data_IF_309281489490
#
_entry.id   IF_309281489490
#
_cell.length_a   1.000
_cell.length_b   1.000
_cell.length_c   1.000
_cell.angle_alpha   90.00
_cell.angle_beta   90.00
_cell.angle_gamma   90.00
#
_symmetry.space_group_name_H-M   'P 1'
#
loop_
_entity.id
_entity.type
_entity.pdbx_description
1 polymer ?
#
# COMPACT_ATOMS: atom_id res chain seq x y z
N UNK A 1 38.58 -5.22 -0.62
CA UNK A 1 38.22 -4.09 0.95
C UNK A 1 37.20 -2.92 0.64
N UNK A 2 37.73 -2.39 -0.84
CA UNK A 2 36.78 -0.98 -0.99
C UNK A 2 35.36 -1.22 -1.27
N UNK A 3 34.93 -2.40 -1.70
CA UNK A 3 33.74 -3.08 -2.78
C UNK A 3 32.28 -2.66 -1.50
N UNK A 4 32.90 -3.29 -0.62
CA UNK A 4 32.18 -3.57 0.80
C UNK A 4 31.70 -2.45 1.56
N UNK A 5 33.02 -1.04 1.53
CA UNK A 5 32.37 -0.10 2.22
C UNK A 5 31.90 1.33 1.48
N UNK A 6 31.90 1.05 0.09
CA UNK A 6 30.62 1.55 -1.01
C UNK A 6 29.61 0.97 -0.93
N UNK A 7 29.02 -0.07 -0.50
CA UNK A 7 27.59 -0.83 -0.54
C UNK A 7 27.37 -0.84 1.07
N UNK A 8 28.23 -0.64 2.02
CA UNK A 8 27.01 -0.85 2.95
C UNK A 8 26.03 -0.10 3.61
N UNK A 9 25.04 -0.25 4.53
CA UNK A 9 23.89 0.23 4.30
C UNK A 9 23.83 1.42 4.68
N UNK A 10 23.35 2.21 4.54
CA UNK A 10 23.39 3.66 5.27
C UNK A 10 22.53 3.57 6.16
N UNK A 11 22.28 4.57 7.39
CA UNK A 11 20.97 4.47 8.21
C UNK A 11 19.94 4.97 7.70
N UNK A 12 20.05 5.12 6.56
CA UNK A 12 18.19 5.68 6.35
C UNK A 12 17.97 4.15 5.59
N UNK A 13 18.51 3.31 4.89
CA UNK A 13 18.27 1.74 4.57
C UNK A 13 17.91 1.28 5.97
N UNK A 14 18.59 1.11 6.63
CA UNK A 14 17.80 0.27 7.96
C UNK A 14 16.82 0.96 8.51
N UNK A 15 16.73 1.58 8.75
CA UNK A 15 14.93 3.05 9.14
C UNK A 15 14.13 2.10 8.21
N UNK A 16 14.59 2.01 6.68
CA UNK A 16 13.26 1.31 5.59
C UNK A 16 13.16 0.22 5.43
N UNK A 17 14.07 -0.44 6.53
CA UNK A 17 14.38 -1.59 5.99
C UNK A 17 13.59 -2.43 7.33
N UNK A 18 13.85 -1.56 8.73
CA UNK A 18 13.15 -1.79 9.66
C UNK A 18 11.72 -1.15 9.69
N UNK A 19 10.86 -0.16 9.03
CA UNK A 19 9.79 0.30 8.42
C UNK A 19 9.06 -1.17 7.62
N UNK A 20 9.77 -1.54 6.65
CA UNK A 20 9.18 -2.49 5.72
C UNK A 20 8.92 -3.84 6.64
N UNK A 21 9.71 -4.39 7.27
CA UNK A 21 9.29 -5.50 8.42
C UNK A 21 8.23 -5.11 9.21
N UNK A 22 8.37 -3.48 9.95
CA UNK A 22 7.51 -3.01 10.79
C UNK A 22 5.69 -3.57 9.86
N UNK A 23 6.02 -3.09 8.66
CA UNK A 23 4.69 -3.08 8.00
C UNK A 23 3.86 -4.23 7.95
N UNK A 24 4.65 -5.61 7.48
CA UNK A 24 4.73 -7.07 7.02
C UNK A 24 5.26 -7.97 8.63
N UNK A 25 4.46 -7.76 9.42
CA UNK A 25 4.97 -8.12 10.81
C UNK A 25 4.11 -9.50 10.83
N UNK A 26 2.98 -9.93 10.14
CA UNK A 26 2.37 -11.17 10.11
C UNK A 26 3.12 -12.49 9.07
N UNK A 27 3.80 -12.89 9.50
CA UNK A 27 4.50 -13.81 9.39
C UNK A 27 4.25 -15.03 9.38
N UNK A 28 2.80 -15.67 9.42
CA UNK A 28 2.76 -17.12 9.02
C UNK A 28 1.54 -16.63 8.22
N UNK A 29 1.25 -15.83 8.15
CA UNK A 29 0.39 -15.50 6.46
C UNK A 29 1.26 -15.96 5.14
N UNK A 30 2.13 -15.44 5.65
CA UNK A 30 3.22 -16.44 4.07
C UNK A 30 3.27 -17.53 4.29
N UNK A 31 3.23 -18.77 5.67
CA UNK A 31 3.54 -19.50 5.47
C UNK A 31 2.19 -20.32 5.40
N UNK A 32 0.55 -19.98 5.47
CA UNK A 32 -0.45 -20.03 5.77
C UNK A 32 -1.32 -20.03 3.97
N UNK A 33 -0.92 -18.86 3.39
CA UNK A 33 -1.39 -18.32 2.02
C UNK A 33 -2.57 -17.28 2.54
N UNK A 34 -2.79 -16.99 3.78
CA UNK A 34 -3.61 -16.09 3.99
C UNK A 34 -3.39 -14.92 4.83
N UNK A 35 -4.07 -13.45 4.22
CA UNK A 35 -4.30 -12.39 4.58
C UNK A 35 -4.68 -11.75 6.02
N UNK A 36 -3.96 -11.45 6.70
CA UNK A 36 -4.06 -10.73 7.92
C UNK A 36 -5.61 -9.92 8.03
N UNK A 37 -6.04 -10.27 9.34
CA UNK A 37 -7.70 -9.92 9.29
C UNK A 37 -7.63 -9.04 10.58
N UNK A 38 -6.90 -9.03 11.49
CA UNK A 38 -6.77 -8.39 12.55
C UNK A 38 -6.64 -7.04 12.71
N UNK A 39 -7.44 -6.82 13.74
CA UNK A 39 -6.78 -4.57 14.42
C UNK A 39 -6.26 -3.87 13.66
N UNK A 40 -5.32 -4.43 13.61
CA UNK A 40 -4.38 -3.58 13.48
C UNK A 40 -3.98 -2.97 11.82
N UNK A 41 -5.40 -3.91 10.80
CA UNK A 41 -5.30 -3.81 9.34
C UNK A 41 -5.98 -2.37 9.56
N UNK A 42 -7.14 -1.95 10.10
CA UNK A 42 -7.77 -0.69 10.63
C UNK A 42 -6.40 0.84 10.46
N UNK A 43 -4.93 0.49 10.54
CA UNK A 43 -4.38 1.60 10.73
C UNK A 43 -3.89 1.67 9.48
N UNK A 44 -3.29 2.49 8.90
CA UNK A 44 -2.84 3.18 7.64
C UNK A 44 -1.62 3.23 7.57
N UNK A 45 -0.69 2.46 6.53
CA UNK A 45 0.95 2.58 6.92
C UNK A 45 1.31 4.16 6.22
N UNK A 46 2.43 4.75 6.34
CA UNK A 46 2.83 6.47 5.75
C UNK A 46 3.27 5.76 4.05
N UNK A 47 3.81 4.60 4.01
CA UNK A 47 4.09 3.94 2.59
C UNK A 47 3.55 3.67 1.94
N UNK A 48 3.63 3.14 0.76
CA UNK A 48 2.83 1.91 -0.23
C UNK A 48 3.60 0.69 0.23
N UNK A 49 2.22 -0.03 0.96
CA UNK A 49 2.44 -1.59 1.22
C UNK A 49 1.21 -1.64 0.81
N UNK A 50 1.38 -2.99 0.34
CA UNK A 50 -0.05 -3.88 -0.24
C UNK A 50 -0.88 -4.79 1.00
N UNK A 51 -2.45 -4.14 1.12
CA UNK A 51 -2.92 -4.55 1.74
C UNK A 51 -3.47 -5.80 1.94
N UNK A 52 -3.54 -6.34 0.38
CA UNK A 52 -3.84 -8.01 0.28
C UNK A 52 -2.09 -8.66 0.74
N UNK A 53 -1.08 -8.25 0.91
CA UNK A 53 0.04 -8.68 1.07
C UNK A 53 -0.71 -9.92 2.66
N UNK A 54 -0.04 -11.14 2.14
CA UNK A 54 -0.39 -12.05 3.42
C UNK A 54 0.50 -11.35 4.58
N UNK A 55 1.72 -10.70 4.95
CA UNK A 55 2.45 -10.44 5.60
C UNK A 55 2.28 -8.53 6.67
N UNK A 56 1.31 -8.01 5.43
CA UNK A 56 0.54 -6.88 5.76
C UNK A 56 0.10 -6.33 6.98
N UNK A 57 0.48 -5.91 8.15
CA UNK A 57 -0.49 -5.34 9.60
C UNK A 57 -1.41 -4.55 9.16
N UNK A 58 -1.02 -3.27 8.52
CA UNK A 58 -1.46 -1.94 7.99
C UNK A 58 -2.38 -1.62 6.91
N UNK A 59 -2.59 -1.09 6.55
CA UNK A 59 -3.45 -0.51 5.24
C UNK A 59 -2.88 0.08 4.68
N UNK A 60 -2.71 0.37 2.87
CA UNK A 60 -2.09 1.15 2.10
C UNK A 60 -3.22 2.06 2.20
N UNK A 61 -1.98 3.51 2.68
CA UNK A 61 -3.44 4.70 2.27
C UNK A 61 -4.21 5.31 0.87
N UNK A 62 -3.13 4.62 0.12
CA UNK A 62 -3.69 4.99 -1.26
C UNK A 62 -5.16 4.08 -1.72
N UNK A 63 -4.72 2.73 -1.29
CA UNK A 63 -5.46 1.55 -1.78
C UNK A 63 -6.99 2.00 -0.58
N UNK A 64 -7.10 2.72 0.62
CA UNK A 64 -7.92 3.09 1.57
C UNK A 64 -8.60 3.69 0.89
N UNK A 65 -7.71 4.99 0.04
CA UNK A 65 -8.70 6.56 -0.71
C UNK A 65 -9.34 5.70 -1.82
N UNK A 66 -8.98 4.68 -2.63
CA UNK A 66 -9.46 4.34 -3.72
C UNK A 66 -10.65 3.75 -3.25
N UNK A 67 -10.81 2.58 -2.46
CA UNK A 67 -12.17 2.11 -1.95
C UNK A 67 -13.03 2.71 -1.11
N UNK A 68 -12.62 3.97 -0.55
CA UNK A 68 -13.45 4.76 0.14
C UNK A 68 -14.30 5.73 -0.90
N UNK A 69 -13.21 6.37 -1.87
CA UNK A 69 -13.82 6.79 -2.59
C UNK A 69 -14.99 5.78 -4.01
N UNK A 70 -14.76 4.43 -4.16
CA UNK A 70 -15.42 3.48 -4.47
C UNK A 70 -16.66 2.93 -4.02
N UNK A 71 -17.48 3.30 -3.10
CA UNK A 71 -18.14 2.76 -1.72
C UNK A 71 -19.29 4.06 -1.83
N UNK A 72 -19.73 4.19 -2.83
CA UNK A 72 -21.41 4.82 -3.07
C UNK A 72 -21.76 5.58 -1.62
N UNK A 73 -21.56 5.26 -0.55
CA UNK A 73 -21.97 5.59 0.74
C UNK A 73 -21.75 6.83 1.25
N UNK A 74 -22.53 7.55 2.12
CA UNK A 74 -22.48 8.77 2.34
C UNK A 74 -21.51 9.34 3.46
N UNK A 75 -21.10 8.68 3.27
CA UNK A 75 -19.70 8.64 4.51
C UNK A 75 -18.33 8.79 3.23
N UNK A 76 -18.04 10.01 3.29
CA UNK A 76 -16.61 10.23 2.48
C UNK A 76 -15.79 9.85 2.96
N UNK A 77 -14.33 9.76 2.19
CA UNK A 77 -12.92 9.23 2.98
C UNK A 77 -12.03 10.01 4.03
N UNK A 78 -12.98 10.69 5.13
CA UNK A 78 -12.57 11.43 5.81
C UNK A 78 -11.25 10.93 6.02
N UNK A 79 -11.36 9.85 7.31
CA UNK A 79 -10.33 8.96 8.29
C UNK A 79 -9.28 9.13 7.04
N UNK A 80 -8.93 9.11 5.86
CA UNK A 80 -8.33 8.30 5.13
C UNK A 80 -7.23 9.73 4.55
N UNK A 81 -7.94 10.65 4.37
CA UNK A 81 -7.55 11.79 3.96
C UNK A 81 -7.16 12.75 4.74
N UNK A 82 -7.82 12.34 6.19
CA UNK A 82 -7.18 12.68 7.78
C UNK A 82 -5.96 12.30 7.42
N UNK A 83 -5.58 11.13 7.47
CA UNK A 83 -4.47 10.41 7.99
C UNK A 83 -3.32 11.24 7.05
N UNK A 84 -3.77 11.33 5.21
CA UNK A 84 -2.63 11.66 4.29
C UNK A 84 -2.30 13.15 4.40
N UNK A 85 -3.07 14.16 5.21
CA UNK A 85 -3.12 15.19 5.62
C UNK A 85 -2.21 15.16 6.38
N UNK A 86 -2.21 14.50 7.69
CA UNK A 86 -1.53 14.81 8.74
C UNK A 86 0.51 14.14 8.09
N UNK A 87 0.09 13.05 7.44
CA UNK A 87 1.54 12.00 7.09
C UNK A 87 1.87 13.14 6.10
N UNK A 88 1.42 13.88 5.68
CA UNK A 88 1.77 14.74 4.17
C UNK A 88 2.16 16.15 5.12
N UNK A 89 1.68 16.39 6.25
CA UNK A 89 1.83 18.01 6.73
C UNK A 89 3.14 17.89 7.55
N UNK A 90 3.21 16.18 8.59
CA UNK A 90 4.58 15.98 9.53
C UNK A 90 5.73 15.92 8.32
N UNK A 91 5.37 14.84 8.04
CA UNK A 91 6.42 14.21 6.92
C UNK A 91 6.62 14.35 5.70
N UNK A 92 5.81 14.79 5.21
CA UNK A 92 5.65 14.93 3.39
C UNK A 92 6.42 14.19 2.77
N UNK A 93 7.34 14.26 1.52
CA UNK A 93 8.30 13.31 0.91
C UNK A 93 9.31 12.62 1.66
N UNK A 94 9.08 12.84 3.20
CA UNK A 94 10.42 12.50 3.79
C UNK A 94 9.96 10.68 4.26
N UNK A 95 8.30 10.27 3.98
CA UNK A 95 8.16 9.08 3.76
C UNK A 95 8.71 8.68 3.02
N UNK A 96 8.85 8.71 1.66
CA UNK A 96 9.40 8.28 0.79
C UNK A 96 10.72 8.03 0.68
N UNK A 97 11.39 8.69 1.32
CA UNK A 97 12.59 8.23 1.66
C UNK A 97 13.15 7.59 2.70
N UNK A 98 12.39 7.12 3.76
CA UNK A 98 12.60 6.56 4.94
C UNK A 98 11.81 5.41 5.51
N UNK A 99 10.74 5.35 4.96
CA UNK A 99 9.54 4.67 5.61
C UNK A 99 8.78 3.71 4.44
N UNK A 100 8.94 3.96 2.81
CA UNK A 100 8.04 3.64 2.14
C UNK A 100 9.40 2.73 1.49
N UNK A 101 8.53 1.28 1.93
CA UNK A 101 9.43 -0.30 1.24
C UNK A 101 10.02 -0.50 -0.27
N UNK A 102 8.78 0.12 -1.07
CA UNK A 102 8.57 0.33 -2.62
C UNK A 102 10.07 1.26 -2.80
N UNK A 103 10.39 1.71 -2.15
CA UNK A 103 11.12 3.52 -2.84
C UNK A 103 12.89 2.34 -2.18
N UNK A 104 12.68 1.23 -0.84
CA UNK A 104 13.84 0.63 -1.16
C UNK A 104 14.39 -0.07 -2.06
N UNK A 105 13.54 -0.94 -2.68
CA UNK A 105 13.30 -2.26 -3.43
C UNK A 105 13.79 -1.28 -4.46
N UNK A 106 13.22 -0.06 -5.17
CA UNK A 106 13.83 -0.08 -6.35
C UNK A 106 14.86 0.63 -6.50
N UNK A 107 15.77 1.31 -4.96
CA UNK A 107 17.23 1.57 -4.88
C UNK A 107 18.11 0.41 -5.09
N UNK A 108 17.60 -0.52 -4.56
CA UNK A 108 18.11 -1.93 -4.67
C UNK A 108 18.67 -2.70 -6.02
N UNK A 109 17.36 -2.61 -6.62
CA UNK A 109 17.54 -2.69 -8.25
C UNK A 109 18.11 -1.83 -9.01
N UNK A 110 18.32 -0.50 -8.30
CA UNK A 110 19.31 0.57 -9.43
C UNK A 110 20.48 0.41 -8.81
N UNK A 111 21.18 -0.11 -8.14
CA UNK A 111 22.53 -0.79 -7.72
C UNK A 111 23.32 -1.77 -9.18
N UNK A 112 22.39 -2.33 -9.75
CA UNK A 112 22.86 -3.03 -11.01
C UNK A 112 23.54 -2.37 -11.55
N UNK A 113 24.71 -3.04 -11.95
CA UNK A 113 26.12 -1.76 -12.58
C UNK A 113 25.26 -2.15 -14.05
N UNK A 114 24.73 -0.75 -14.29
CA UNK A 114 24.62 -0.71 -16.00
C UNK A 114 24.42 0.98 -16.50
N UNK A 115 24.62 1.27 -17.62
CA UNK A 115 24.34 2.62 -17.91
C UNK A 115 23.00 3.09 -17.33
N UNK A 116 23.26 5.02 -16.36
CA UNK A 116 22.03 5.26 -16.31
C UNK A 116 21.55 6.11 -17.28
N UNK A 117 20.43 5.98 -16.93
CA UNK A 117 19.69 7.05 -18.28
C UNK A 117 19.92 8.59 -17.49
N UNK A 118 20.12 9.50 -17.98
CA UNK A 118 20.93 10.89 -17.50
C UNK A 118 19.41 12.01 -17.37
N UNK A 119 19.62 12.53 -16.59
CA UNK A 119 18.77 13.80 -15.64
C UNK A 119 18.87 14.34 -16.91
N UNK A 120 16.95 14.97 -17.98
CA UNK A 120 16.93 15.54 -18.95
C UNK A 120 15.43 16.05 -19.13
N UNK A 121 15.27 17.04 -19.67
CA UNK A 121 13.60 17.49 -19.71
C UNK A 121 12.88 16.57 -20.46
N UNK A 122 13.03 15.06 -20.99
CA UNK A 122 12.26 13.91 -21.15
C UNK A 122 11.58 13.43 -19.51
N UNK A 123 12.77 12.54 -18.83
CA UNK A 123 12.94 12.24 -17.61
C UNK A 123 11.92 13.50 -16.64
N UNK A 124 11.36 14.91 -16.91
CA UNK A 124 11.21 15.90 -16.37
C UNK A 124 9.60 15.83 -16.30
N UNK A 125 9.25 15.57 -18.14
CA UNK A 125 8.51 15.62 -18.21
C UNK A 125 7.33 14.16 -18.24
N UNK A 126 7.93 13.58 -18.20
CA UNK A 126 7.49 11.92 -17.40
C UNK A 126 7.52 11.73 -16.14
N UNK A 127 7.99 12.83 -15.06
CA UNK A 127 7.29 12.87 -13.55
C UNK A 127 6.12 13.37 -13.27
N UNK A 128 5.48 14.38 -14.12
CA UNK A 128 4.06 14.55 -14.10
C UNK A 128 2.85 13.18 -14.44
N UNK A 129 3.32 12.34 -14.78
CA UNK A 129 2.53 11.26 -15.29
C UNK A 129 2.23 10.85 -14.08
N UNK A 130 2.41 11.08 -12.86
CA UNK A 130 2.41 10.33 -11.48
C UNK A 130 0.92 11.30 -10.72
N UNK A 131 1.06 12.39 -11.43
CA UNK A 131 -0.30 13.63 -11.04
C UNK A 131 -1.60 12.65 -12.32
N UNK A 132 -1.24 11.88 -13.29
CA UNK A 132 -2.70 11.45 -14.04
C UNK A 132 -2.90 10.89 -13.68
N UNK A 133 -2.05 9.71 -13.10
CA UNK A 133 -2.28 8.47 -12.45
C UNK A 133 -3.30 8.87 -10.80
N UNK A 134 -2.51 9.81 -10.14
CA UNK A 134 -3.14 10.50 -9.25
C UNK A 134 -5.07 10.64 -9.63
N UNK A 135 -4.79 11.34 -10.65
CA UNK A 135 -6.12 12.10 -10.80
C UNK A 135 -6.96 10.94 -11.62
N UNK A 136 -6.32 10.57 -12.50
CA UNK A 136 -7.14 9.81 -13.23
C UNK A 136 -7.60 8.03 -12.78
N UNK A 137 -6.65 7.34 -12.52
CA UNK A 137 -6.33 6.10 -11.96
C UNK A 137 -6.77 5.75 -10.36
N UNK A 138 -6.28 6.92 -9.47
CA UNK A 138 -6.82 6.62 -7.86
C UNK A 138 -7.93 7.79 -7.84
N UNK A 139 -8.16 8.50 -8.22
CA UNK A 139 -9.68 9.50 -8.12
C UNK A 139 -10.37 9.44 -9.00
N UNK A 140 -10.54 9.46 -10.05
CA UNK A 140 -11.77 10.04 -11.36
C UNK A 140 -12.61 8.08 -11.15
N UNK A 141 -11.55 7.34 -11.89
CA UNK A 141 -11.84 5.99 -12.09
C UNK A 141 -12.61 5.15 -10.96
N UNK A 142 -12.11 5.56 -9.53
CA UNK A 142 -13.04 4.86 -8.30
C UNK A 142 -14.09 5.49 -8.42
N UNK A 143 -14.77 7.01 -8.44
CA UNK A 143 -15.49 7.43 -7.86
C UNK A 143 -16.48 7.29 -9.41
N UNK A 144 -16.58 7.36 -10.46
CA UNK A 144 -17.14 6.72 -11.62
C UNK A 144 -17.28 5.29 -11.40
N UNK A 145 -16.68 4.53 -11.25
CA UNK A 145 -17.18 2.93 -11.29
C UNK A 145 -17.84 2.92 -9.51
N UNK A 146 -17.51 3.46 -9.03
CA UNK A 146 -18.38 3.30 -7.99
C UNK A 146 -19.39 3.93 -7.72
N UNK A 147 -20.17 4.92 -8.34
CA UNK A 147 -21.33 5.84 -8.68
C UNK A 147 -21.96 4.79 -9.86
N UNK A 148 -21.90 3.61 -10.45
CA UNK A 148 -22.06 2.60 -10.96
C UNK A 148 -22.48 1.58 -10.29
N UNK A 149 -22.36 1.26 -8.99
CA UNK A 149 -22.67 0.24 -7.86
C UNK A 149 -21.02 -0.81 -8.47
N UNK A 150 -20.48 -0.74 -9.03
CA UNK A 150 -18.65 -1.55 -9.42
C UNK A 150 -17.79 -0.98 -8.68
N UNK A 151 -17.65 -1.23 -7.32
CA UNK A 151 -16.35 -0.62 -6.54
C UNK A 151 -14.92 -0.86 -7.49
N UNK A 152 -14.47 0.40 -8.74
CA UNK A 152 -13.17 -0.61 -9.04
C UNK A 152 -11.72 0.04 -8.47
N UNK A 153 -10.92 -0.22 -7.15
CA UNK A 153 -9.80 0.53 -7.23
C UNK A 153 -8.82 0.54 -8.19
N UNK A 154 -9.20 1.53 -9.43
CA UNK A 154 -8.37 0.91 -10.41
C UNK A 154 -6.77 0.98 -10.61
N UNK A 155 -6.12 1.97 -10.01
CA UNK A 155 -4.83 1.60 -10.22
C UNK A 155 -4.40 0.30 -9.17
N UNK A 156 -4.53 0.30 -7.63
CA UNK A 156 -4.25 -0.68 -7.36
C UNK A 156 -4.88 -2.48 -8.63
N UNK A 157 -5.38 -2.43 -9.31
CA UNK A 157 -6.20 -3.47 -9.59
C UNK A 157 -5.29 -3.89 -11.00
N UNK A 158 -4.86 -2.50 -12.01
CA UNK A 158 -4.38 -2.67 -12.97
C UNK A 158 -2.56 -2.11 -12.92
N UNK A 159 -2.34 -1.50 -12.26
CA UNK A 159 -0.73 -1.13 -12.07
C UNK A 159 0.20 -1.10 -11.31
N UNK A 160 -0.44 -0.97 -10.14
CA UNK A 160 -0.21 -0.98 -8.39
C UNK A 160 1.19 -2.19 -8.40
N UNK A 161 2.48 -1.68 -8.72
CA UNK A 161 3.80 -2.72 -8.19
C UNK A 161 3.84 -3.28 -6.89
N UNK A 162 3.49 -2.75 -6.04
CA UNK A 162 3.27 -3.48 -4.46
C UNK A 162 2.06 -4.30 -4.71
N UNK A 163 1.12 -4.26 -5.25
CA UNK A 163 0.11 -4.62 -5.25
C UNK A 163 0.32 -6.10 -6.08
N UNK A 164 1.01 -6.30 -7.09
CA UNK A 164 1.57 -7.53 -7.71
C UNK A 164 2.30 -8.06 -6.86
N UNK A 165 3.40 -7.74 -6.67
CA UNK A 165 4.82 -7.77 -5.60
C UNK A 165 4.32 -8.91 -4.17
N UNK A 166 3.56 -7.67 -3.91
CA UNK A 166 3.49 -7.94 -2.27
C UNK A 166 2.49 -8.94 -2.01
N UNK A 167 1.05 -8.79 -2.65
CA UNK A 167 -0.08 -9.31 -2.75
C UNK A 167 -0.35 -10.70 -3.71
N UNK A 168 -0.10 -10.78 -5.35
CA UNK A 168 -0.50 -11.01 -5.97
C UNK A 168 0.41 -12.33 -6.05
N UNK A 169 1.78 -12.00 -5.93
CA UNK A 169 2.83 -12.76 -6.15
C UNK A 169 2.85 -13.71 -4.78
N UNK A 170 2.65 -13.18 -3.54
CA UNK A 170 2.51 -14.18 -2.63
C UNK A 170 1.75 -14.85 -2.42
N UNK A 171 0.17 -14.69 -2.64
CA UNK A 171 -1.00 -15.38 -2.43
C UNK A 171 -1.09 -16.52 -3.66
N UNK A 172 -0.85 -15.75 -4.53
CA UNK A 172 -1.23 -16.85 -6.24
C UNK A 172 -0.35 -18.08 -6.69
N UNK A 173 0.53 -17.88 -5.68
CA UNK A 173 1.94 -18.41 -6.24
C UNK A 173 1.87 -19.57 -4.53
N UNK A 174 0.69 -19.24 -3.77
CA UNK A 174 0.85 -20.81 -2.72
C UNK A 174 -0.27 -21.28 -3.14
N UNK A 175 0.14 -23.12 -2.89
CA UNK A 175 -0.58 -24.32 -3.59
C UNK A 175 -1.95 -24.51 -3.42
N UNK A 176 -2.58 -23.51 -1.81
CA UNK A 176 -3.96 -23.41 -1.58
C UNK A 176 -4.89 -21.91 -2.44
N UNK A 177 -4.16 -21.57 -3.02
CA UNK A 177 -4.45 -20.98 -3.67
C UNK A 177 -4.68 -20.74 -5.38
N UNK A 178 -4.79 -22.10 -6.00
CA UNK A 178 -4.46 -22.69 -7.19
C UNK A 178 -5.39 -22.42 -8.08
N UNK A 179 -7.19 -22.31 -7.36
CA UNK A 179 -7.66 -22.36 -7.88
C UNK A 179 -8.13 -20.28 -8.46
N UNK A 180 -7.72 -19.29 -7.17
CA UNK A 180 -7.95 -18.17 -7.25
C UNK A 180 -6.70 -17.68 -9.01
N UNK A 181 -5.95 -18.76 -8.98
CA UNK A 181 -4.63 -18.52 -10.05
C UNK A 181 -5.30 -18.60 -11.16
N UNK A 182 -6.47 -19.51 -11.39
CA UNK A 182 -6.85 -20.24 -12.80
C UNK A 182 -7.80 -18.98 -13.06
N UNK A 183 -8.60 -18.73 -12.23
CA UNK A 183 -9.46 -17.31 -12.20
C UNK A 183 -8.59 -15.94 -12.88
N UNK A 184 -7.96 -15.33 -12.23
CA UNK A 184 -7.12 -14.57 -12.68
C UNK A 184 -5.78 -14.01 -13.20
N UNK A 185 -5.84 -15.73 -14.31
CA UNK A 185 -4.76 -15.75 -15.09
C UNK A 185 -4.39 -14.41 -15.96
N UNK A 186 -5.21 -14.21 -16.98
CA UNK A 186 -5.45 -12.94 -17.62
C UNK A 186 -4.59 -11.60 -16.84
N UNK A 187 -5.12 -10.90 -15.85
CA UNK A 187 -4.89 -9.95 -15.38
C UNK A 187 -3.46 -10.19 -14.54
N UNK A 188 -3.40 -11.61 -13.95
CA UNK A 188 -1.97 -11.67 -13.20
C UNK A 188 -0.94 -11.53 -14.58
N UNK A 189 -0.82 -12.07 -15.43
CA UNK A 189 0.02 -11.80 -16.55
C UNK A 189 0.12 -10.17 -16.68
N UNK A 190 -0.66 -9.66 -17.01
CA UNK A 190 -0.76 -8.24 -17.44
C UNK A 190 -0.18 -7.32 -16.29
N UNK A 191 -0.40 -7.76 -15.09
CA UNK A 191 -0.17 -6.70 -14.33
C UNK A 191 1.93 -7.74 -13.70
N UNK A 192 2.21 -8.68 -13.75
CA UNK A 192 3.66 -9.27 -13.91
C UNK A 192 4.34 -8.33 -15.01
N UNK A 193 3.81 -8.46 -16.28
CA UNK A 193 4.58 -7.64 -17.03
C UNK A 193 4.76 -6.29 -16.76
N UNK A 194 3.94 -5.38 -16.00
CA UNK A 194 3.99 -4.10 -16.00
C UNK A 194 5.14 -4.06 -14.66
N UNK A 195 5.16 -5.25 -13.64
CA UNK A 195 6.34 -5.20 -12.49
C UNK A 195 8.00 -5.31 -13.55
N UNK A 196 7.57 -6.26 -14.52
CA UNK A 196 9.37 -6.49 -14.88
C UNK A 196 10.01 -5.33 -15.81
N UNK A 197 8.85 -5.03 -16.52
CA UNK A 197 8.97 -3.33 -17.21
C UNK A 197 9.63 -2.46 -16.25
N UNK A 198 8.80 -2.46 -15.27
CA UNK A 198 9.22 -1.01 -14.01
C UNK A 198 10.42 -1.94 -12.88
N UNK A 199 10.82 -2.91 -13.05
CA UNK A 199 11.67 -3.28 -12.70
C UNK A 199 13.11 -3.16 -13.54
N UNK A 200 12.80 -3.55 -14.59
CA UNK A 200 14.05 -3.37 -15.65
C UNK A 200 14.11 -1.62 -15.83
N UNK A 201 13.14 -0.60 -15.69
CA UNK A 201 13.26 0.76 -16.12
C UNK A 201 14.14 1.23 -14.43
N UNK A 202 13.55 0.83 -13.32
CA UNK A 202 14.00 1.03 -12.47
C UNK A 202 15.81 0.64 -12.27
N UNK A 203 16.50 -0.46 -13.03
CA UNK A 203 17.63 -0.73 -13.54
C UNK A 203 18.18 0.43 -13.76
N UNK A 204 17.78 1.18 -14.93
CA UNK A 204 18.40 2.50 -15.78
C UNK A 204 18.16 3.68 -15.14
N UNK A 205 16.96 3.92 -14.74
CA UNK A 205 16.49 5.18 -13.76
C UNK A 205 15.97 5.10 -11.96
N UNK A 206 16.87 5.97 -11.40
CA UNK A 206 16.65 6.03 -9.97
C UNK A 206 15.09 5.85 -9.67
N UNK A 207 14.47 5.29 -8.84
CA UNK A 207 13.52 5.47 -8.06
C UNK A 207 12.21 5.74 -9.52
N UNK A 208 11.87 4.96 -10.60
CA UNK A 208 11.34 5.28 -11.98
C UNK A 208 9.90 5.53 -11.31
N UNK A 209 9.75 3.91 -10.99
CA UNK A 209 7.79 4.03 -10.21
C UNK A 209 7.47 5.19 -9.64
N UNK A 210 8.30 5.38 -8.50
CA UNK A 210 7.92 6.94 -7.50
C UNK A 210 8.33 7.75 -8.34
N UNK A 211 9.01 8.01 -9.09
CA UNK A 211 9.13 9.48 -9.94
C UNK A 211 7.92 9.55 -10.85
N UNK A 212 7.32 8.56 -11.48
CA UNK A 212 6.82 9.11 -13.17
C UNK A 212 5.28 8.60 -12.77
N UNK A 213 5.07 7.45 -11.50
CA UNK A 213 3.68 6.39 -11.45
C UNK A 213 2.80 7.05 -10.49
N UNK A 214 3.85 7.03 -9.16
CA UNK A 214 3.38 6.33 -7.61
C UNK A 214 2.13 8.26 -7.38
N UNK A 215 1.06 7.60 -7.30
CA UNK A 215 0.18 8.66 -6.90
C UNK A 215 0.35 9.12 -5.48
N UNK A 216 0.79 8.18 -4.45
CA UNK A 216 0.97 8.62 -3.27
C UNK A 216 1.94 9.58 -3.33
N UNK A 217 3.06 9.12 -4.13
CA UNK A 217 4.18 9.90 -4.29
C UNK A 217 3.76 11.72 -4.72
N UNK A 218 3.08 11.82 -5.73
CA UNK A 218 2.01 13.24 -5.77
C UNK A 218 1.59 13.66 -4.68
N UNK A 219 0.97 13.06 -3.91
CA UNK A 219 0.29 13.73 -2.79
C UNK A 219 1.10 13.97 -1.86
N UNK A 220 2.06 13.00 -1.08
CA UNK A 220 3.33 13.75 -0.85
C UNK A 220 4.20 14.83 -1.32
N UNK A 221 4.00 14.89 -2.41
CA UNK A 221 4.59 15.98 -3.39
C UNK A 221 4.23 17.18 -3.04
N UNK A 222 2.67 17.12 -2.99
CA UNK A 222 1.87 18.75 -2.63
C UNK A 222 2.96 19.07 -1.30
N UNK A 223 2.87 18.60 0.14
CA UNK A 223 3.17 18.68 0.75
C UNK A 223 4.58 18.75 1.37
N UNK A 224 5.52 18.48 0.35
CA UNK A 224 6.91 18.73 0.31
C UNK A 224 7.85 20.30 1.06
N UNK A 225 6.97 21.16 0.40
CA UNK A 225 7.26 22.46 0.78
C UNK A 225 6.56 22.91 2.10
N UNK A 226 5.58 22.75 2.75
CA UNK A 226 4.66 22.72 3.78
C UNK A 226 5.19 21.96 5.12
N UNK A 227 5.75 20.78 4.88
CA UNK A 227 6.15 19.42 5.88
C UNK A 227 6.51 20.23 7.00
N UNK A 228 6.81 19.78 8.14
CA UNK A 228 7.52 19.91 9.36
C UNK A 228 8.72 19.63 9.36
N UNK A 229 9.19 17.93 8.66
CA UNK A 229 10.29 17.22 8.52
C UNK A 229 10.63 17.22 6.99
N UNK A 230 11.82 17.27 6.49
CA UNK A 230 12.20 17.97 5.16
C UNK A 230 13.86 18.36 5.30
N UNK A 231 14.57 18.70 4.14
CA UNK A 231 15.52 19.21 4.01
C UNK A 231 15.56 20.57 3.16
N UNK A 232 15.86 21.72 3.58
CA UNK A 232 16.15 23.12 3.26
C UNK A 232 17.74 23.45 3.29
N UNK A 233 17.86 24.61 2.66
CA UNK A 233 19.48 25.16 2.19
C UNK A 233 19.24 26.55 3.09
N UNK A 234 20.06 26.83 3.53
CA UNK A 234 20.32 27.65 4.94
C UNK A 234 20.96 29.01 3.65
N UNK A 235 20.29 29.93 3.48
CA UNK A 235 20.91 31.07 2.06
C UNK A 235 21.87 31.48 2.58
N UNK A 236 22.27 31.84 3.60
CA UNK A 236 23.79 32.82 4.24
C UNK A 236 24.83 31.77 4.03
N UNK A 237 24.50 30.65 4.26
CA UNK A 237 25.67 30.11 3.64
C UNK A 237 25.99 29.17 2.52
N UNK A 238 25.00 29.38 1.68
CA UNK A 238 24.66 29.10 0.25
C UNK A 238 26.00 29.66 -0.68
N UNK A 239 27.11 28.70 -0.82
CA UNK A 239 27.98 29.75 -2.36
C UNK A 239 27.23 29.50 -3.89
N UNK A 240 25.93 28.92 -3.34
CA UNK A 240 25.10 28.15 -4.76
C UNK A 240 26.28 27.70 -5.95
N UNK A 241 26.78 26.87 -5.34
CA UNK A 241 27.95 25.93 -6.62
C UNK A 241 27.57 25.22 -7.26
N UNK A 242 25.91 24.45 -7.03
CA UNK A 242 25.43 23.63 -7.72
C UNK A 242 25.82 22.00 -7.40
N UNK A 243 26.38 21.85 -6.65
CA UNK A 243 26.91 20.40 -6.41
C UNK A 243 25.64 19.56 -5.77
N UNK A 244 24.91 20.36 -5.28
CA UNK A 244 23.74 19.62 -4.58
C UNK A 244 22.52 19.39 -5.71
N UNK A 245 22.66 19.59 -6.91
CA UNK A 245 21.45 19.31 -7.84
C UNK A 245 22.74 18.34 -9.08
N UNK A 246 23.80 18.73 -9.00
CA UNK A 246 24.47 17.63 -10.13
C UNK A 246 24.74 16.16 -9.11
N UNK A 247 24.76 15.96 -8.44
CA UNK A 247 24.40 15.07 -7.65
C UNK A 247 23.51 13.99 -7.05
N UNK A 248 22.30 15.11 -6.80
CA UNK A 248 20.92 14.30 -6.89
C UNK A 248 20.42 13.53 -7.67
N UNK A 249 20.09 12.43 -7.72
CA UNK A 249 19.52 11.08 -8.57
C UNK A 249 18.11 11.37 -8.98
N UNK A 250 17.66 12.43 -8.21
CA UNK A 250 16.16 12.44 -9.13
C UNK A 250 16.61 14.01 -9.61
N UNK A 251 15.13 14.69 -10.81
CA UNK A 251 15.16 15.89 -11.40
C UNK A 251 14.84 16.63 -10.54
N UNK A 252 14.91 17.25 -9.41
CA UNK A 252 14.93 18.49 -8.64
C UNK A 252 15.67 19.78 -9.41
N UNK A 253 14.70 21.21 -9.25
CA UNK A 253 15.18 22.58 -9.32
C UNK A 253 15.60 23.46 -8.36
N UNK A 254 15.46 22.71 -7.45
CA UNK A 254 16.09 22.85 -6.00
C UNK A 254 15.73 22.23 -4.72
N UNK A 255 17.16 22.14 -3.81
CA UNK A 255 16.53 21.13 -2.34
C UNK A 255 15.76 21.27 -1.95
N UNK A 256 14.61 20.28 -1.34
CA UNK A 256 13.69 20.38 -0.89
C UNK A 256 12.28 20.83 -1.76
N UNK A 257 12.65 21.14 -3.51
CA UNK A 257 11.46 20.72 -4.24
C UNK A 257 10.52 19.54 -4.15
N UNK A 258 9.42 19.70 -4.97
CA UNK A 258 8.31 18.97 -5.05
C UNK A 258 8.52 17.73 -5.29
N UNK A 259 9.84 17.27 -6.20
CA UNK A 259 10.17 16.24 -6.58
C UNK A 259 11.30 15.50 -5.32
N UNK A 260 11.84 16.82 -4.59
CA UNK A 260 12.76 16.25 -3.27
C UNK A 260 12.14 14.75 -2.91
N UNK A 261 12.97 13.60 -2.46
CA UNK A 261 12.46 13.00 -1.75
C UNK A 261 12.94 12.33 -0.41
N UNK A 262 14.10 14.13 0.29
CA UNK A 262 14.23 14.15 1.33
C UNK A 262 15.62 13.13 1.97
N UNK A 263 16.42 12.32 0.67
CA UNK A 263 17.02 11.13 0.84
C UNK A 263 18.14 11.74 1.80
N UNK A 264 18.89 13.43 1.91
CA UNK A 264 20.20 13.36 2.43
C UNK A 264 21.09 13.84 1.84
N UNK A 265 21.41 12.88 0.26
CA UNK A 265 22.37 12.56 -0.17
C UNK A 265 23.03 14.11 -0.44
N UNK A 266 22.58 15.30 -0.90
CA UNK A 266 22.78 16.54 -1.19
C UNK A 266 23.58 17.24 0.17
N UNK A 267 23.02 16.74 1.54
CA UNK A 267 24.01 17.41 2.78
C UNK A 267 25.66 16.88 2.74
N UNK A 268 25.55 15.41 2.48
CA UNK A 268 26.93 15.18 2.35
C UNK A 268 27.86 15.53 1.38
N UNK A 269 27.62 16.66 0.19
CA UNK A 269 28.40 17.08 -0.78
C UNK A 269 28.25 18.74 -1.10
N UNK A 270 27.11 18.63 0.14
CA UNK A 270 27.35 20.61 0.70
C UNK A 270 28.65 20.92 1.12
N UNK A 271 29.98 21.76 0.20
CA UNK A 271 30.89 22.03 1.07
C UNK A 271 31.33 23.29 2.28
N UNK A 272 29.75 23.76 2.34
CA UNK A 272 29.30 25.18 3.33
C UNK A 272 28.67 24.71 4.58
N UNK A 273 27.91 23.07 4.79
CA UNK A 273 27.58 22.71 5.41
C UNK A 273 25.71 23.46 5.20
N UNK A 274 25.60 24.09 4.07
CA UNK A 274 24.42 25.01 4.13
C UNK A 274 22.58 24.33 3.80
N UNK A 275 22.98 22.30 4.01
CA UNK A 275 21.54 21.94 3.97
C UNK A 275 21.69 21.19 5.27
N UNK A 276 20.70 21.68 5.46
CA UNK A 276 20.40 21.16 7.16
C UNK A 276 18.68 20.55 6.99
N UNK A 277 18.17 19.82 8.23
CA UNK A 277 16.87 19.73 8.40
C UNK A 277 15.90 20.18 8.83
N UNK A 278 15.38 20.35 8.24
CA UNK A 278 13.83 21.40 8.79
C UNK A 278 13.72 20.52 10.11
N UNK A 279 12.81 21.37 11.01
CA UNK A 279 12.21 20.88 12.68
C UNK A 279 13.91 20.35 13.56
N UNK A 280 15.19 20.16 13.01
CA UNK A 280 16.31 19.97 13.52
C UNK A 280 16.40 21.18 14.87
N UNK A 281 15.72 22.20 14.27
CA UNK A 281 15.97 23.72 15.86
C UNK A 281 14.69 23.04 16.70
N UNK A 282 13.73 22.20 16.54
CA UNK A 282 12.85 22.61 17.19
C UNK A 282 13.02 21.46 18.39
N UNK A 283 13.81 20.07 17.70
CA UNK A 283 13.99 18.66 18.34
C UNK A 283 15.59 19.10 18.82
N UNK A 284 16.35 19.29 18.26
CA UNK A 284 17.87 20.14 18.65
C UNK A 284 17.96 21.26 19.19
N UNK A 285 17.77 21.68 20.24
CA UNK A 285 18.00 23.17 20.74
C UNK A 285 19.74 23.09 20.98
N UNK A 286 20.58 23.25 19.73
CA UNK A 286 22.13 23.53 20.03
C UNK A 286 23.07 23.90 21.32
N UNK A 287 22.13 24.35 22.33
CA UNK A 287 22.98 24.88 23.20
C UNK A 287 22.85 24.12 24.61
N UNK A 288 21.95 23.04 24.01
CA UNK A 288 22.06 22.25 25.41
C UNK A 288 23.48 21.32 25.98
N UNK A 289 23.93 21.09 26.83
CA UNK A 289 25.65 20.86 27.11
C UNK A 289 25.07 19.54 26.97
N UNK A 290 26.26 18.79 26.34
CA UNK A 290 26.39 17.78 25.82
C UNK A 290 26.67 16.55 27.12
N UNK A 291 25.56 16.26 27.71
CA UNK A 291 25.13 15.61 28.74
C UNK A 291 24.65 14.22 27.34
N UNK A 292 25.54 13.66 27.89
CA UNK A 292 25.50 12.04 26.88
C UNK A 292 24.56 11.30 27.45
N UNK A 293 22.98 11.45 27.49
CA UNK A 293 22.02 10.53 27.48
C UNK A 293 21.79 9.21 26.23
N UNK A 294 22.17 8.57 26.70
CA UNK A 294 22.19 7.24 25.42
C UNK A 294 20.70 7.43 24.52
N UNK A 295 20.25 8.52 24.15
CA UNK A 295 18.67 8.53 23.58
C UNK A 295 19.03 7.19 22.15
N UNK A 296 20.08 7.31 21.70
CA UNK A 296 20.59 6.71 20.43
C UNK A 296 19.99 4.99 21.10
N UNK A 297 20.66 4.52 21.98
CA UNK A 297 20.36 3.17 22.83
C UNK A 297 18.86 3.12 22.74
N UNK A 298 18.17 4.12 23.80
CA UNK A 298 16.43 3.96 24.00
C UNK A 298 16.01 4.44 22.49
N UNK A 299 15.94 5.18 21.67
CA UNK A 299 15.56 4.70 20.06
C UNK A 299 15.41 3.74 19.97
N UNK A 300 16.70 3.13 19.63
CA UNK A 300 16.65 1.47 19.27
C UNK A 300 16.33 0.59 20.09
N UNK A 301 15.72 0.29 21.40
CA UNK A 301 15.52 -0.32 22.45
C UNK A 301 13.73 -0.26 22.11
N UNK A 302 13.49 1.14 21.84
CA UNK A 302 11.86 1.24 21.58
C UNK A 302 11.44 0.87 20.01
N UNK A 303 12.38 0.75 19.06
CA UNK A 303 12.07 0.38 18.05
C UNK A 303 12.22 -1.10 18.05
N UNK A 304 13.00 -1.83 18.56
CA UNK A 304 13.20 -2.87 18.95
C UNK A 304 12.01 -3.68 19.75
N UNK A 305 11.18 -3.03 20.51
CA UNK A 305 10.27 -3.51 21.57
C UNK A 305 8.99 -3.03 20.75
N UNK A 306 8.95 -1.88 19.87
CA UNK A 306 7.98 -2.16 19.14
C UNK A 306 7.79 -3.01 17.97
N UNK A 307 8.96 -3.18 17.23
CA UNK A 307 8.64 -4.65 16.30
C UNK A 307 8.48 -5.47 17.00
N UNK A 308 8.99 -6.28 18.04
CA UNK A 308 9.02 -7.52 19.27
C UNK A 308 7.40 -7.38 19.57
N UNK A 309 6.76 -6.45 20.13
CA UNK A 309 5.16 -6.13 20.34
C UNK A 309 4.07 -6.66 18.81
N UNK A 310 4.69 -5.63 17.88
CA UNK A 310 3.76 -5.71 16.63
C UNK A 310 4.31 -7.05 15.91
N UNK A 311 5.09 -7.60 16.19
CA UNK A 311 5.69 -8.84 15.64
C UNK A 311 4.57 -10.60 16.83
N UNK A 312 4.45 -10.02 17.91
CA UNK A 312 3.90 -10.89 18.94
C UNK A 312 2.25 -10.83 18.83
N UNK A 313 1.70 -9.66 18.60
CA UNK A 313 0.58 -9.47 18.32
C UNK A 313 0.05 -9.77 16.91
N UNK A 314 0.83 -9.47 15.67
CA UNK A 314 0.31 -9.92 14.62
C UNK A 314 0.34 -11.31 14.13
N UNK A 315 1.17 -12.01 15.36
CA UNK A 315 1.37 -13.75 14.90
C UNK A 315 0.53 -14.97 16.19
N UNK A 316 -0.07 -14.04 17.14
CA UNK A 316 -1.45 -14.74 17.72
C UNK A 316 -1.81 -15.47 17.28
N UNK A 317 -1.99 -17.32 17.96
CA UNK A 317 -3.26 -18.01 17.54
C UNK A 317 -4.37 -17.20 17.89
N UNK A 318 -5.21 -17.26 17.24
CA UNK A 318 -7.08 -17.00 17.42
C UNK A 318 -7.17 -15.90 17.70
N UNK A 319 -6.78 -14.40 16.40
CA UNK A 319 -7.60 -13.03 16.42
C UNK A 319 -8.37 -12.98 14.95
N UNK A 320 -8.88 -14.41 14.75
CA UNK A 320 -10.73 -14.01 14.02
C UNK A 320 -11.26 -13.45 15.23
N UNK A 321 -11.17 -12.09 14.48
CA UNK A 321 -11.96 -10.92 15.41
C UNK A 321 -13.38 -12.27 15.46
N UNK A 322 -13.75 -12.77 16.48
CA UNK A 322 -15.08 -13.64 16.76
C UNK A 322 -15.61 -11.93 16.94
N UNK A 323 -16.71 -11.86 16.17
CA UNK A 323 -18.07 -11.07 16.38
C UNK A 323 -18.65 -10.87 17.74
N UNK A 324 -18.35 -9.52 18.30
CA UNK A 324 -19.15 -9.56 19.72
C UNK A 324 -20.42 -10.25 19.41
N UNK A 325 -20.72 -11.05 21.06
CA UNK A 325 -22.21 -11.67 20.65
C UNK A 325 -23.01 -10.65 21.34
N UNK A 326 -22.96 -9.21 20.62
CA UNK A 326 -24.31 -8.42 20.86
C UNK A 326 -25.22 -8.93 20.08
N UNK A 327 -26.34 -8.71 20.26
CA UNK A 327 -27.94 -9.02 19.68
C UNK A 327 -27.69 -9.01 18.22
N UNK A 328 -27.36 -10.26 17.35
CA UNK A 328 -27.41 -10.43 15.96
C UNK A 328 -28.65 -9.27 15.28
N UNK A 329 -28.20 -7.81 15.04
CA UNK A 329 -29.18 -7.46 14.30
C UNK A 329 -29.28 -8.20 13.04
N UNK A 330 -30.65 -8.01 12.55
CA UNK A 330 -30.75 -8.45 10.88
C UNK A 330 -31.04 -7.55 10.14
N UNK A 331 -29.83 -8.21 8.94
CA UNK A 331 -29.30 -7.43 7.83
C UNK A 331 -28.88 -8.41 7.01
N UNK A 332 -28.10 -7.59 5.66
CA UNK A 332 -27.69 -8.34 4.99
C UNK A 332 -25.86 -8.63 5.25
N UNK A 333 -25.63 -8.25 6.02
CA UNK A 333 -23.96 -7.99 6.45
C UNK A 333 -23.44 -9.47 7.05
N UNK A 334 -21.91 -9.39 6.43
CA UNK A 334 -21.69 -10.77 7.06
C UNK A 334 -21.65 -10.92 8.93
N UNK A 335 -22.17 -11.74 9.60
CA UNK A 335 -22.58 -11.80 10.91
C UNK A 335 -23.87 -11.14 11.32
N UNK A 336 -24.27 -10.90 10.32
CA UNK A 336 -25.86 -10.79 10.77
C UNK A 336 -26.94 -11.45 10.21
N UNK A 337 -27.98 -11.65 11.26
CA UNK A 337 -29.32 -12.68 10.72
C UNK A 337 -29.40 -12.19 9.28
N UNK A 338 -29.81 -13.10 8.91
CA UNK A 338 -30.57 -12.71 7.58
C UNK A 338 -32.11 -12.46 8.02
N UNK A 339 -32.49 -11.27 6.80
CA UNK A 339 -34.52 -11.64 7.30
C UNK A 339 -34.57 -12.17 6.64
N UNK A 340 -36.00 -12.61 7.22
CA UNK A 340 -36.96 -13.71 6.25
C UNK A 340 -37.32 -13.52 5.70
N UNK A 341 -37.75 -14.64 4.42
CA UNK A 341 -38.19 -14.32 3.21
C UNK A 341 -38.88 -15.29 2.48
N UNK A 342 -39.60 -15.33 2.06
CA UNK A 342 -40.75 -16.37 0.55
C UNK A 342 -40.38 -16.27 -0.53
N UNK A 343 -40.41 -17.56 -1.38
CA UNK A 343 -39.82 -17.25 -2.79
C UNK A 343 -40.55 -18.43 -3.27
N UNK A 344 -40.99 -18.14 -4.50
CA UNK A 344 -41.71 -19.05 -5.29
C UNK A 344 -40.87 -20.22 -5.80
N UNK A 345 -40.92 -21.36 -5.55
CA UNK A 345 -39.90 -22.66 -6.17
C UNK A 345 -40.45 -22.85 -7.77
N UNK A 346 -39.70 -22.86 -9.00
CA UNK A 346 -39.92 -23.14 -10.30
C UNK A 346 -40.30 -24.58 -9.98
N UNK A 347 -41.03 -25.03 -10.44
CA UNK A 347 -42.03 -26.14 -10.66
C UNK A 347 -43.34 -26.23 -9.48
N UNK A 348 -43.50 -25.32 -9.04
CA UNK A 348 -44.71 -25.64 -7.35
C UNK A 348 -43.82 -25.31 -6.33
N UNK A 349 -44.89 -24.59 -5.86
CA UNK A 349 -44.38 -24.23 -3.73
C UNK A 349 -43.82 -23.43 -3.71
N UNK A 350 -43.23 -23.14 -2.75
CA UNK A 350 -42.47 -21.94 -1.48
C UNK A 350 -41.97 -22.13 -0.80
N UNK A 351 -40.71 -21.67 -0.99
CA UNK A 351 -39.38 -21.97 -0.13
C UNK A 351 -39.42 -20.39 1.35
N UNK A 352 -39.09 -21.34 2.05
CA UNK A 352 -39.41 -20.38 3.44
C UNK A 352 -37.52 -20.52 4.28
N UNK A 353 -37.29 -19.08 4.30
CA UNK A 353 -35.58 -19.10 4.57
C UNK A 353 -35.93 -19.37 5.79
N UNK A 354 -36.69 -19.01 6.99
CA UNK A 354 -36.64 -19.36 8.28
C UNK A 354 -37.10 -20.86 8.88
N UNK A 355 -37.66 -21.47 7.95
CA UNK A 355 -37.96 -23.15 8.11
C UNK A 355 -36.88 -24.16 7.15
N UNK A 356 -36.43 -23.78 6.44
CA UNK A 356 -34.35 -24.11 6.09
C UNK A 356 -33.34 -24.00 7.24
N UNK A 357 -33.72 -23.54 8.56
CA UNK A 357 -32.60 -23.33 9.47
C UNK A 357 -31.80 -24.70 10.09
N UNK A 358 -30.70 -24.65 9.92
CA UNK A 358 -29.68 -25.85 10.16
C UNK A 358 -28.93 -26.21 8.61
N UNK A 359 -29.60 -25.72 7.63
CA UNK A 359 -28.72 -26.12 6.21
C UNK A 359 -28.20 -24.42 6.01
N UNK A 360 -26.85 -24.87 4.77
CA UNK A 360 -26.61 -23.84 4.20
C UNK A 360 -27.58 -23.58 3.16
N UNK A 361 -27.95 -22.12 3.24
CA UNK A 361 -28.63 -21.60 2.05
C UNK A 361 -27.64 -20.62 0.77
N UNK A 362 -27.53 -21.21 -0.36
CA UNK A 362 -26.62 -20.58 -1.09
C UNK A 362 -27.60 -19.40 -1.89
N UNK A 363 -28.02 -17.95 -2.00
CA UNK A 363 -28.70 -17.44 -2.72
C UNK A 363 -27.84 -16.73 -3.77
N UNK A 364 -28.36 -17.14 -5.36
CA UNK A 364 -27.49 -16.89 -6.53
C UNK A 364 -28.37 -15.86 -7.43
N UNK A 365 -28.15 -14.67 -7.15
CA UNK A 365 -28.82 -13.10 -7.60
C UNK A 365 -28.13 -13.44 -9.49
N UNK A 366 -29.05 -13.67 -10.38
CA UNK A 366 -28.57 -13.61 -11.89
C UNK A 366 -29.78 -13.11 -12.66
N UNK A 367 -29.65 -13.69 -14.11
CA UNK A 367 -30.38 -12.50 -15.19
C UNK A 367 -29.54 -13.78 -16.41
N UNK A 368 -30.47 -13.61 -17.22
CA UNK A 368 -30.87 -14.54 -18.49
C UNK A 368 -30.04 -14.05 -19.83
N UNK A 369 -29.95 -12.17 -19.43
CA UNK A 369 -28.59 -11.63 -20.30
C UNK A 369 -27.31 -11.09 -19.54
N UNK A 370 -27.18 -11.75 -18.20
CA UNK A 370 -25.67 -11.91 -17.27
C UNK A 370 -25.42 -13.20 -17.89
N UNK A 371 -24.23 -12.93 -19.15
CA UNK A 371 -23.84 -14.51 -19.69
C UNK A 371 -22.39 -14.54 -18.51
N UNK A 372 -21.79 -14.10 -17.68
CA UNK A 372 -21.02 -14.84 -16.52
C UNK A 372 -22.12 -15.78 -15.77
N UNK A 373 -22.78 -14.91 -15.47
CA UNK A 373 -24.12 -15.65 -14.28
C UNK A 373 -24.62 -16.65 -14.81
N UNK A 374 -24.66 -16.49 -16.26
CA UNK A 374 -25.37 -18.11 -16.67
C UNK A 374 -23.91 -19.28 -16.75
N UNK A 375 -22.98 -19.06 -17.59
CA UNK A 375 -21.64 -19.63 -17.14
C UNK A 375 -21.20 -20.41 -15.46
N UNK A 376 -22.02 -19.73 -14.96
CA UNK A 376 -21.99 -20.08 -13.36
C UNK A 376 -22.84 -21.24 -12.45
N UNK A 377 -24.09 -21.06 -13.46
CA UNK A 377 -25.14 -22.08 -13.03
C UNK A 377 -24.95 -23.56 -13.08
N UNK A 378 -24.24 -24.07 -14.16
CA UNK A 378 -23.77 -25.68 -13.73
C UNK A 378 -23.08 -25.57 -12.41
N UNK A 379 -22.22 -24.90 -11.98
CA UNK A 379 -21.30 -25.17 -10.55
C UNK A 379 -22.22 -24.79 -9.27
N UNK A 380 -23.42 -25.05 -9.67
CA UNK A 380 -24.40 -24.28 -8.78
C UNK A 380 -25.39 -25.42 -8.46
N UNK A 381 -25.69 -25.94 -9.51
CA UNK A 381 -26.15 -27.76 -9.92
C UNK A 381 -25.69 -28.80 -9.47
N UNK A 382 -23.97 -28.72 -9.89
CA UNK A 382 -23.16 -29.75 -8.85
C UNK A 382 -22.96 -29.50 -7.77
N UNK A 383 -23.33 -28.00 -6.97
CA UNK A 383 -22.82 -27.98 -5.93
C UNK A 383 -24.01 -28.78 -4.59
N UNK A 384 -25.19 -28.24 -5.78
CA UNK A 384 -26.49 -28.93 -4.86
C UNK A 384 -26.64 -30.34 -5.16
N UNK A 385 -25.47 -31.40 -6.18
CA UNK A 385 -25.92 -32.74 -6.47
C UNK A 385 -25.20 -33.71 -5.46
N UNK A 386 -23.81 -32.64 -5.50
CA UNK A 386 -22.64 -33.35 -4.54
C UNK A 386 -23.08 -32.87 -3.15
N UNK A 387 -23.81 -31.91 -2.93
CA UNK A 387 -23.71 -31.66 -1.36
C UNK A 387 -25.20 -32.32 -0.93
N UNK A 388 -26.07 -32.91 -1.48
CA UNK A 388 -27.49 -33.02 -1.48
C UNK A 388 -28.48 -32.47 -0.14
N UNK A 389 -28.58 -32.93 1.13
CA UNK A 389 -29.71 -32.25 1.99
C UNK A 389 -28.72 -31.38 2.72
N UNK A 390 -27.64 -31.03 2.76
CA UNK A 390 -26.86 -30.21 3.49
C UNK A 390 -26.73 -28.70 3.08
N UNK A 391 -26.85 -28.57 1.74
CA UNK A 391 -26.87 -26.96 0.96
C UNK A 391 -28.48 -26.87 0.34
N UNK A 392 -29.19 -25.94 0.23
CA UNK A 392 -30.13 -25.45 -0.13
C UNK A 392 -29.26 -24.41 -1.67
N UNK A 393 -29.47 -24.34 -2.85
CA UNK A 393 -29.13 -23.59 -3.75
C UNK A 393 -30.46 -23.10 -4.14
N UNK A 394 -30.78 -21.68 -4.33
CA UNK A 394 -31.51 -20.98 -4.84
C UNK A 394 -31.49 -19.69 -5.99
#
# INVERSE_FOLDING_TARGET
MNWLRCHAPTRRRWIQLYAALLYNAHLKGFIQGEIYTGSLKNLCVPGLNCYSCPGAVGACPLGSLQNALAASTVRGPWYVLGILMLLGLTLGRTVCGFLCPMGLLQELIHRVPTPKIPKGKATRVLSYGKYVTLGLLAVALPIYFGAQQLPLPAFCKYICPAGTLEGAVALLTHPENDSLFSMLHGLFTQKMVILILLAALCVFCYRAFCRFLCPLGAIYGFFARVSLLGIRVEEDKCTHCGLCLSRCPVDIRRVGDHECVHCGACKAVCPTGAISWKGSQVFLRQDAPKRRVPWQGLAVAGMLALLGVTLWVANQPGQEAAPPVEAVETGYQVGMTAPDFTVPMYGGGEFHLWENRGKVTVLNFWATWCTPCVAELPYFDRLAEEMGDQVNVL
#
